data_IF_928456901225
#
_entry.id   IF_928456901225
#
_cell.length_a   1.000
_cell.length_b   1.000
_cell.length_c   1.000
_cell.angle_alpha   90.00
_cell.angle_beta   90.00
_cell.angle_gamma   90.00
#
_symmetry.space_group_name_H-M   'P 1'
#
loop_
_entity.id
_entity.type
_entity.pdbx_description
1 polymer ?
#
# COMPACT_ATOMS: atom_id res chain seq x y z
N UNK A 1 -13.45 -0.14 -11.49
CA UNK A 1 -12.34 -0.72 -12.16
C UNK A 1 -12.28 -0.98 -13.65
N UNK A 2 -11.23 -1.18 -14.28
CA UNK A 2 -11.43 -1.45 -15.48
C UNK A 2 -12.19 -2.50 -16.52
N UNK A 3 -13.29 -2.53 -17.47
CA UNK A 3 -13.75 -3.90 -17.93
C UNK A 3 -13.16 -4.81 -18.27
N UNK A 4 -11.32 -4.38 -19.00
CA UNK A 4 -10.40 -4.85 -19.31
C UNK A 4 -9.67 -5.16 -18.44
N UNK A 5 -9.13 -6.01 -17.76
CA UNK A 5 -7.98 -6.12 -16.81
C UNK A 5 -6.90 -7.44 -17.66
N UNK A 6 -5.66 -6.82 -17.14
CA UNK A 6 -4.43 -7.84 -17.35
C UNK A 6 -4.61 -9.61 -16.65
N UNK A 7 -4.50 -11.25 -17.48
CA UNK A 7 -5.32 -11.29 -16.99
C UNK A 7 -4.54 -12.16 -15.67
N UNK A 8 -3.68 -11.81 -14.91
CA UNK A 8 -3.20 -12.24 -13.77
C UNK A 8 -3.97 -11.72 -12.39
N UNK A 9 -4.66 -10.33 -12.58
CA UNK A 9 -5.60 -9.58 -12.02
C UNK A 9 -7.07 -10.11 -11.79
N UNK A 10 -7.66 -10.30 -13.44
CA UNK A 10 -8.91 -11.00 -13.75
C UNK A 10 -9.00 -12.37 -13.11
N UNK A 11 -7.37 -13.27 -12.95
CA UNK A 11 -7.47 -14.55 -12.41
C UNK A 11 -7.37 -14.47 -11.48
N UNK A 12 -6.95 -13.55 -10.30
CA UNK A 12 -6.75 -13.81 -9.00
C UNK A 12 -8.15 -13.16 -8.30
N UNK A 13 -8.81 -12.42 -9.18
CA UNK A 13 -10.59 -11.80 -8.43
C UNK A 13 -11.55 -12.59 -8.97
N UNK A 14 -11.34 -13.60 -9.81
CA UNK A 14 -12.66 -14.10 -10.47
C UNK A 14 -13.69 -14.75 -9.47
N UNK A 15 -12.88 -15.69 -8.51
CA UNK A 15 -13.44 -16.64 -7.66
C UNK A 15 -14.03 -15.72 -6.21
N UNK A 16 -13.79 -14.24 -6.38
CA UNK A 16 -14.04 -12.95 -5.25
C UNK A 16 -15.34 -12.61 -5.52
N UNK A 17 -16.09 -12.25 -4.35
CA UNK A 17 -17.20 -11.68 -4.49
C UNK A 17 -17.12 -10.03 -5.33
N UNK A 18 -18.02 -9.71 -5.73
CA UNK A 18 -18.10 -8.58 -6.91
C UNK A 18 -17.92 -7.66 -6.01
N UNK A 19 -17.99 -7.45 -4.82
CA UNK A 19 -17.87 -5.80 -3.83
C UNK A 19 -16.87 -6.09 -3.74
N UNK A 20 -15.90 -7.20 -3.26
CA UNK A 20 -14.50 -7.24 -2.76
C UNK A 20 -13.90 -6.98 -4.07
N UNK A 21 -13.73 -7.08 -5.10
CA UNK A 21 -12.72 -7.26 -6.05
C UNK A 21 -11.84 -6.17 -6.30
N UNK A 22 -12.27 -5.03 -5.78
CA UNK A 22 -11.69 -3.59 -6.11
C UNK A 22 -10.56 -3.76 -4.90
N UNK A 23 -11.02 -4.11 -3.75
CA UNK A 23 -10.11 -4.49 -2.35
C UNK A 23 -9.02 -5.62 -2.90
N UNK A 24 -9.36 -6.55 -3.39
CA UNK A 24 -8.41 -7.85 -3.76
C UNK A 24 -7.29 -7.36 -4.67
N UNK A 25 -7.96 -7.06 -5.77
CA UNK A 25 -6.93 -6.35 -6.77
C UNK A 25 -5.66 -5.83 -6.94
N UNK A 26 -6.14 -4.83 -5.44
CA UNK A 26 -5.07 -4.21 -4.71
C UNK A 26 -4.25 -4.57 -3.55
N UNK A 27 -4.69 -5.72 -2.90
CA UNK A 27 -4.18 -6.30 -1.73
C UNK A 27 -3.01 -7.49 -2.13
N UNK A 28 -3.27 -7.83 -3.32
CA UNK A 28 -2.36 -8.88 -3.72
C UNK A 28 -0.94 -8.98 -4.03
N UNK A 29 -0.81 -7.26 -4.39
CA UNK A 29 0.55 -7.06 -4.48
C UNK A 29 1.70 -7.20 -3.53
N UNK A 30 1.47 -7.17 -1.89
CA UNK A 30 2.35 -7.52 -1.00
C UNK A 30 2.97 -8.77 -1.22
N UNK A 31 2.21 -9.94 -1.78
CA UNK A 31 2.16 -11.34 -1.78
C UNK A 31 2.70 -11.47 -3.64
N UNK A 32 2.67 -10.63 -4.17
CA UNK A 32 3.29 -10.95 -5.45
C UNK A 32 4.52 -10.63 -5.81
N UNK A 33 4.74 -8.94 -4.51
CA UNK A 33 6.07 -8.68 -4.54
C UNK A 33 7.24 -9.60 -4.34
N UNK A 34 6.98 -10.31 -3.25
CA UNK A 34 8.06 -11.29 -2.25
C UNK A 34 8.51 -12.37 -3.03
N UNK A 35 8.21 -12.58 -4.95
CA UNK A 35 8.69 -13.54 -5.21
C UNK A 35 9.94 -12.59 -6.34
N UNK A 36 9.88 -11.28 -6.16
CA UNK A 36 10.73 -10.38 -6.63
C UNK A 36 11.76 -10.13 -6.01
N UNK A 37 12.83 -11.18 -6.00
CA UNK A 37 13.75 -10.93 -5.01
C UNK A 37 15.30 -10.52 -5.95
N UNK A 38 15.56 -9.56 -5.47
CA UNK A 38 17.16 -9.13 -6.69
C UNK A 38 16.79 -8.47 -7.46
N UNK A 39 15.41 -8.00 -7.76
CA UNK A 39 15.06 -7.05 -8.44
C UNK A 39 14.92 -5.21 -8.05
N UNK A 40 15.11 -4.68 -9.14
CA UNK A 40 15.36 -3.60 -9.00
C UNK A 40 14.06 -2.51 -10.10
N UNK A 41 13.38 -1.64 -9.90
CA UNK A 41 13.24 -0.89 -10.90
C UNK A 41 13.37 0.19 -11.12
N UNK A 42 13.75 1.17 -12.38
CA UNK A 42 14.04 1.89 -12.48
C UNK A 42 12.84 3.09 -12.34
N UNK A 43 13.15 4.29 -11.51
CA UNK A 43 11.88 5.17 -11.33
C UNK A 43 11.72 6.50 -12.25
N UNK A 44 11.39 7.78 -12.40
CA UNK A 44 11.07 8.75 -13.15
C UNK A 44 11.75 9.89 -13.15
N UNK A 45 12.49 9.65 -11.83
CA UNK A 45 13.63 9.86 -11.34
C UNK A 45 15.65 9.96 -11.18
N UNK A 46 15.18 8.30 -12.06
CA UNK A 46 16.69 7.99 -12.15
C UNK A 46 16.68 6.74 -11.13
N UNK A 47 16.35 7.22 -9.94
CA UNK A 47 16.21 6.21 -8.68
C UNK A 47 16.19 4.71 -8.92
N UNK A 48 16.51 3.98 -7.99
CA UNK A 48 15.91 2.47 -8.47
C UNK A 48 15.19 2.33 -6.69
N UNK A 49 14.23 1.38 -7.15
CA UNK A 49 13.76 0.78 -6.03
C UNK A 49 12.85 -0.60 -6.41
N UNK A 50 12.76 -1.17 -5.28
CA UNK A 50 12.65 -2.61 -5.26
C UNK A 50 10.91 -2.77 -4.90
N UNK A 51 10.38 -3.84 -5.14
CA UNK A 51 9.09 -4.34 -5.23
C UNK A 51 8.25 -4.11 -3.55
N UNK A 52 8.56 -3.13 -3.00
CA UNK A 52 8.01 -3.31 -1.44
C UNK A 52 6.53 -2.69 -1.63
N UNK A 53 5.17 -3.32 -0.81
CA UNK A 53 3.96 -3.27 -0.90
C UNK A 53 3.40 -3.42 0.61
N UNK A 54 2.81 -2.78 0.83
CA UNK A 54 2.11 -2.52 2.14
C UNK A 54 0.63 -2.11 2.07
N UNK A 55 -0.47 -3.24 2.13
CA UNK A 55 -1.79 -2.52 1.96
C UNK A 55 -2.42 -2.59 2.90
N UNK A 56 -3.72 -1.72 3.12
CA UNK A 56 -4.26 -1.66 4.04
C UNK A 56 -6.13 -1.85 3.68
N UNK A 57 -6.56 -2.75 3.99
CA UNK A 57 -8.40 -2.69 3.67
C UNK A 57 -8.77 -1.96 5.06
N UNK A 58 -9.47 -0.93 4.90
CA UNK A 58 -10.38 -0.19 5.76
C UNK A 58 -11.59 -0.28 4.85
N UNK A 59 -12.42 -1.07 5.62
CA UNK A 59 -14.18 -1.61 4.87
C UNK A 59 -14.53 -1.62 6.57
N UNK A 60 -16.06 -1.50 6.71
CA UNK A 60 -17.15 -1.61 7.38
C UNK A 60 -16.85 -3.14 8.27
N UNK A 61 -17.17 -3.39 9.34
CA UNK A 61 -17.40 -4.66 9.87
C UNK A 61 -18.19 -5.63 8.90
N UNK A 62 -18.06 -6.95 9.32
CA UNK A 62 -18.65 -7.89 8.66
C UNK A 62 -19.00 -7.74 6.82
N UNK A 63 -18.02 -6.67 6.32
CA UNK A 63 -17.62 -6.48 4.91
C UNK A 63 -16.79 -7.53 4.00
N UNK A 64 -16.25 -8.38 4.80
CA UNK A 64 -15.42 -9.26 3.43
C UNK A 64 -14.05 -9.20 3.28
N UNK A 65 -13.62 -8.49 4.32
CA UNK A 65 -11.86 -7.94 4.21
C UNK A 65 -11.20 -9.06 3.81
N UNK A 66 -11.62 -10.34 4.63
CA UNK A 66 -10.52 -11.45 4.22
C UNK A 66 -10.90 -12.09 2.97
N UNK A 67 -11.50 -11.39 2.11
CA UNK A 67 -11.50 -11.97 0.78
C UNK A 67 -9.95 -12.03 0.09
N UNK A 68 -9.34 -11.13 0.38
CA UNK A 68 -8.03 -11.45 -0.18
C UNK A 68 -7.27 -12.75 0.59
N UNK A 69 -7.45 -13.02 1.44
CA UNK A 69 -6.43 -14.09 1.78
C UNK A 69 -6.28 -15.52 1.20
N UNK A 70 -7.76 -15.75 0.40
CA UNK A 70 -7.57 -16.98 -0.58
C UNK A 70 -6.94 -16.54 -1.83
N UNK A 71 -6.88 -15.86 -2.47
CA UNK A 71 -5.84 -15.40 -3.23
C UNK A 71 -4.14 -15.19 -3.59
N UNK A 72 -4.30 -14.76 -1.76
CA UNK A 72 -3.07 -14.45 -1.05
C UNK A 72 -2.40 -16.22 -1.07
N UNK A 73 -2.90 -16.84 -0.50
CA UNK A 73 -2.62 -18.46 -0.23
C UNK A 73 -1.93 -18.82 -1.54
N UNK A 74 -2.70 -18.88 -2.62
CA UNK A 74 -2.23 -19.48 -3.93
C UNK A 74 -0.95 -18.59 -4.40
N UNK A 75 -0.54 -17.66 -4.35
CA UNK A 75 0.36 -16.65 -4.65
C UNK A 75 1.25 -17.23 -3.84
N UNK A 76 1.32 -17.61 -2.60
CA UNK A 76 2.44 -18.09 -2.00
C UNK A 76 2.53 -19.43 -1.69
N UNK A 77 1.98 -20.09 -2.21
CA UNK A 77 1.72 -21.56 -2.17
C UNK A 77 3.44 -22.09 -2.32
N UNK A 78 4.22 -21.83 -3.08
CA UNK A 78 5.30 -22.58 -3.14
C UNK A 78 6.38 -22.17 -2.15
N UNK A 79 6.78 -20.86 -1.85
CA UNK A 79 7.08 -20.36 -0.41
C UNK A 79 6.78 -20.96 0.50
N UNK A 80 5.27 -21.31 1.12
CA UNK A 80 5.28 -21.74 2.07
C UNK A 80 5.51 -23.32 2.36
N UNK A 81 5.47 -24.35 1.31
CA UNK A 81 5.93 -25.25 0.91
C UNK A 81 7.29 -25.53 1.76
N UNK A 82 8.10 -24.20 0.81
CA UNK A 82 9.42 -24.04 1.22
C UNK A 82 9.43 -23.91 2.76
N UNK A 83 8.95 -22.86 3.44
CA UNK A 83 8.77 -22.72 4.60
C UNK A 83 8.83 -23.54 5.69
N UNK A 84 7.62 -24.40 5.63
CA UNK A 84 7.15 -25.58 6.08
C UNK A 84 8.85 -26.72 6.37
N UNK A 85 9.22 -26.79 5.27
CA UNK A 85 10.84 -27.45 5.68
C UNK A 85 11.65 -26.59 6.49
N UNK A 86 11.84 -25.63 6.28
CA UNK A 86 12.56 -24.81 7.36
C UNK A 86 12.13 -24.56 9.14
N UNK A 87 10.72 -24.42 8.64
CA UNK A 87 9.96 -24.75 10.33
C UNK A 87 10.46 -25.85 11.14
N UNK A 88 10.45 -27.15 10.49
CA UNK A 88 10.86 -28.21 10.28
C UNK A 88 12.29 -28.45 10.81
N UNK A 89 13.13 -28.42 10.03
CA UNK A 89 14.18 -27.88 10.71
C UNK A 89 14.47 -27.41 12.07
N UNK A 90 14.04 -26.11 11.90
CA UNK A 90 14.22 -25.11 13.36
C UNK A 90 13.55 -25.99 14.73
N UNK A 91 12.74 -26.36 13.88
CA UNK A 91 11.95 -27.47 15.39
C UNK A 91 13.21 -28.70 16.08
N UNK A 92 13.56 -29.17 14.89
CA UNK A 92 14.49 -30.20 15.63
C UNK A 92 15.59 -29.74 16.25
N UNK A 93 16.35 -28.08 15.62
CA UNK A 93 17.00 -27.49 16.16
C UNK A 93 16.71 -27.21 17.58
N UNK A 94 15.43 -26.91 17.75
CA UNK A 94 15.51 -26.56 19.56
C UNK A 94 15.02 -27.80 20.15
N UNK A 95 14.47 -28.62 19.56
CA UNK A 95 14.44 -29.81 20.45
C UNK A 95 15.85 -30.94 20.77
N UNK A 96 16.81 -30.67 19.90
CA UNK A 96 17.79 -30.87 20.17
C UNK A 96 18.79 -30.05 21.05
N UNK A 97 18.39 -29.09 21.11
CA UNK A 97 18.88 -27.94 22.29
C UNK A 97 18.17 -27.92 24.13
N UNK A 98 17.09 -28.55 23.23
CA UNK A 98 16.02 -29.03 25.39
C UNK A 98 16.47 -30.20 25.08
N UNK A 99 17.43 -31.40 24.40
CA UNK A 99 17.53 -32.58 24.92
C UNK A 99 18.82 -32.77 25.30
N UNK A 100 19.78 -32.00 25.14
CA UNK A 100 21.17 -31.83 25.95
C UNK A 100 21.11 -31.20 27.33
N UNK A 101 21.57 -31.92 28.16
CA UNK A 101 22.04 -31.49 29.59
C UNK A 101 22.91 -30.64 29.31
N UNK A 102 23.11 -29.83 30.91
CA UNK A 102 23.75 -28.05 31.61
C UNK A 102 25.48 -28.41 30.80
N UNK A 103 25.79 -29.48 30.29
CA UNK A 103 27.52 -29.80 30.10
C UNK A 103 28.02 -30.18 28.86
N UNK A 104 26.74 -30.41 28.05
CA UNK A 104 27.11 -31.02 26.81
C UNK A 104 27.19 -29.47 25.48
N UNK A 105 27.93 -29.37 24.66
CA UNK A 105 28.10 -28.65 23.36
C UNK A 105 26.87 -28.47 22.65
N UNK A 106 26.25 -27.61 22.91
CA UNK A 106 25.37 -26.66 22.34
C UNK A 106 24.75 -27.04 20.81
N UNK A 107 24.21 -27.76 19.81
CA UNK A 107 23.87 -27.52 18.22
C UNK A 107 23.97 -25.99 18.18
N UNK A 108 24.70 -25.85 16.91
CA UNK A 108 24.84 -24.43 16.47
C UNK A 108 23.18 -24.65 15.98
N UNK A 109 22.93 -23.20 15.91
CA UNK A 109 21.69 -23.17 14.96
C UNK A 109 22.26 -23.02 13.65
N UNK A 110 21.22 -24.07 12.41
CA UNK A 110 20.93 -24.48 10.88
C UNK A 110 21.62 -22.55 10.31
N UNK A 111 22.53 -21.98 9.69
CA UNK A 111 22.67 -20.49 8.89
C UNK A 111 22.07 -20.70 7.85
N UNK A 112 21.18 -21.58 7.18
CA UNK A 112 20.40 -21.40 5.67
C UNK A 112 18.77 -21.52 5.98
N UNK A 113 18.43 -21.35 7.65
CA UNK A 113 16.92 -21.08 7.95
C UNK A 113 16.32 -20.05 7.46
N UNK A 114 15.74 -19.79 6.27
CA UNK A 114 14.84 -19.18 5.46
C UNK A 114 13.21 -19.34 5.53
N UNK A 115 12.89 -18.33 6.50
CA UNK A 115 10.91 -18.24 6.72
C UNK A 115 10.82 -17.08 6.03
N UNK A 116 10.25 -17.15 4.79
CA UNK A 116 9.43 -15.84 4.40
C UNK A 116 7.85 -15.29 4.77
N UNK A 117 7.26 -16.02 5.12
CA UNK A 117 6.05 -16.07 5.17
C UNK A 117 5.49 -16.15 6.91
N UNK A 118 5.92 -14.40 7.61
CA UNK A 118 5.53 -14.55 9.36
C UNK A 118 4.42 -14.43 9.90
N UNK A 119 4.17 -14.88 10.41
CA UNK A 119 3.50 -14.83 11.58
C UNK A 119 2.94 -13.46 12.17
N UNK A 120 1.70 -12.64 12.26
CA UNK A 120 1.79 -11.56 13.07
C UNK A 120 2.48 -11.05 14.39
N UNK A 121 1.60 -12.26 15.12
CA UNK A 121 2.06 -12.03 16.26
C UNK A 121 3.77 -12.74 16.76
N UNK A 122 4.48 -11.54 16.37
CA UNK A 122 6.38 -11.63 16.86
C UNK A 122 7.09 -10.58 17.65
N UNK A 123 8.03 -11.15 18.33
CA UNK A 123 8.92 -10.02 18.75
C UNK A 123 9.77 -8.91 17.83
N UNK A 124 10.28 -7.86 18.71
CA UNK A 124 11.13 -7.11 17.11
C UNK A 124 12.31 -8.12 16.97
N UNK A 125 12.97 -8.84 18.61
CA UNK A 125 14.44 -9.75 18.11
C UNK A 125 14.05 -11.25 17.09
N UNK A 126 12.52 -11.36 17.03
CA UNK A 126 12.31 -12.61 16.20
C UNK A 126 12.60 -12.15 14.32
N UNK A 127 12.03 -10.93 14.74
CA UNK A 127 11.46 -9.93 13.48
C UNK A 127 12.91 -9.69 12.54
N UNK A 128 14.08 -9.05 13.41
CA UNK A 128 15.37 -9.00 12.87
C UNK A 128 15.80 -10.09 12.38
N UNK A 129 15.74 -11.55 13.46
CA UNK A 129 16.21 -12.76 12.53
C UNK A 129 15.83 -12.85 11.68
N UNK A 130 14.48 -13.06 11.68
CA UNK A 130 14.03 -13.57 10.37
C UNK A 130 14.64 -12.54 9.18
N UNK A 131 14.41 -11.66 9.02
CA UNK A 131 15.21 -10.83 7.95
C UNK A 131 16.48 -11.07 7.63
N UNK A 132 17.56 -11.03 9.08
CA UNK A 132 18.86 -11.55 8.82
C UNK A 132 19.19 -12.68 8.32
N UNK A 133 18.11 -13.89 8.51
CA UNK A 133 18.23 -15.41 7.87
C UNK A 133 17.53 -15.26 6.80
N UNK A 134 16.31 -14.92 6.35
CA UNK A 134 16.50 -14.55 4.51
C UNK A 134 17.64 -13.95 3.88
N UNK A 135 18.52 -13.31 3.95
CA UNK A 135 19.39 -12.84 3.42
C UNK A 135 19.19 -11.94 1.81
N UNK A 136 18.65 -10.44 2.41
CA UNK A 136 18.02 -10.08 1.04
C UNK A 136 16.66 -10.64 0.37
N UNK A 137 16.06 -11.89 0.59
CA UNK A 137 14.92 -11.90 0.09
C UNK A 137 13.64 -10.86 1.16
N UNK A 138 13.00 -11.30 0.68
CA UNK A 138 11.06 -10.20 0.65
C UNK A 138 10.87 -10.89 1.88
N UNK A 139 10.30 -10.68 3.39
CA UNK A 139 9.18 -11.35 3.72
C UNK A 139 7.76 -10.88 3.84
N UNK A 140 6.82 -11.68 4.00
CA UNK A 140 5.17 -11.14 3.90
C UNK A 140 4.95 -11.59 5.28
N UNK A 141 3.78 -11.13 5.66
CA UNK A 141 2.75 -10.68 6.74
C UNK A 141 1.30 -10.29 6.58
N UNK A 142 0.95 -11.46 6.54
CA UNK A 142 -0.74 -11.24 6.72
C UNK A 142 -1.19 -11.03 8.31
N UNK A 143 -1.28 -9.20 8.46
CA UNK A 143 -2.03 -8.74 9.33
C UNK A 143 -3.50 -8.63 9.44
N UNK A 144 -4.05 -9.26 10.15
CA UNK A 144 -5.57 -9.13 10.49
C UNK A 144 -6.04 -8.24 10.87
N UNK A 145 -5.38 -7.59 12.16
CA UNK A 145 -5.42 -6.34 12.09
C UNK A 145 -4.49 -5.39 12.52
N UNK A 146 -4.68 -4.03 11.38
CA UNK A 146 -3.31 -3.41 11.08
C UNK A 146 -3.03 -2.94 12.98
N UNK A 147 -3.25 -3.07 14.11
CA UNK A 147 -3.09 -3.06 15.64
C UNK A 147 -1.84 -3.38 15.66
N UNK A 148 -1.71 -4.63 15.36
CA UNK A 148 -0.97 -5.53 15.18
C UNK A 148 0.70 -4.90 15.34
N UNK A 149 0.73 -4.50 14.36
CA UNK A 149 2.05 -3.93 14.01
C UNK A 149 2.68 -2.94 15.09
N UNK A 150 2.05 -2.65 15.74
CA UNK A 150 2.60 -2.23 17.33
C UNK A 150 2.88 -3.05 18.20
N UNK A 151 3.06 -4.57 18.15
CA UNK A 151 3.32 -5.57 19.10
C UNK A 151 4.82 -5.90 18.74
N UNK A 152 5.25 -5.10 17.28
CA UNK A 152 6.70 -4.92 16.88
C UNK A 152 7.27 -3.84 17.45
N UNK A 153 6.99 -3.34 18.19
CA UNK A 153 7.64 -2.31 19.22
C UNK A 153 7.36 -2.42 20.95
N UNK A 154 8.35 -2.66 21.24
CA UNK A 154 8.59 -3.06 22.45
C UNK A 154 8.59 -1.77 23.63
N UNK A 155 8.93 -0.52 23.17
CA UNK A 155 9.19 0.53 23.52
C UNK A 155 8.24 1.85 23.33
N UNK A 156 6.80 1.27 22.97
CA UNK A 156 6.06 2.11 22.84
C UNK A 156 5.78 2.84 21.42
N UNK A 157 4.21 3.09 21.60
CA UNK A 157 3.45 3.82 20.10
C UNK A 157 4.11 4.70 18.73
N UNK A 158 4.97 5.07 18.94
CA UNK A 158 5.24 6.26 18.34
C UNK A 158 6.57 5.64 16.72
N UNK A 159 6.95 4.67 17.05
CA UNK A 159 7.70 4.67 16.34
C UNK A 159 7.29 3.31 14.65
N UNK A 160 6.07 3.02 14.78
CA UNK A 160 5.34 2.17 13.64
C UNK A 160 5.82 2.97 12.44
N UNK A 161 5.54 4.17 12.61
CA UNK A 161 5.60 5.39 11.42
C UNK A 161 6.66 5.22 10.71
N UNK A 162 7.67 4.83 11.92
CA UNK A 162 8.96 4.79 11.26
C UNK A 162 9.27 3.29 10.67
N UNK A 163 8.87 2.30 10.84
CA UNK A 163 9.25 1.47 10.29
C UNK A 163 8.13 1.24 9.20
N UNK A 164 7.37 1.36 9.06
CA UNK A 164 6.20 2.07 7.47
C UNK A 164 7.39 2.56 6.66
N UNK A 165 7.85 3.67 6.86
CA UNK A 165 8.59 4.96 5.81
C UNK A 165 9.98 3.72 5.86
N UNK A 166 10.73 2.65 6.50
CA UNK A 166 11.87 2.64 6.11
C UNK A 166 11.67 1.04 5.50
N UNK A 167 10.14 0.49 5.69
CA UNK A 167 10.01 -0.28 4.78
C UNK A 167 10.06 0.11 3.51
N UNK A 168 9.04 1.10 3.33
CA UNK A 168 8.49 1.57 2.08
C UNK A 168 10.26 2.06 0.98
N UNK A 169 10.76 2.72 1.51
CA UNK A 169 12.41 3.28 1.37
C UNK A 169 13.56 1.98 1.27
N UNK A 170 13.27 0.93 1.84
CA UNK A 170 13.88 -0.30 1.73
C UNK A 170 15.96 0.23 2.45
N UNK A 171 14.94 0.68 3.69
CA UNK A 171 15.56 1.30 4.67
C UNK A 171 16.73 -0.15 5.46
N UNK A 172 17.56 0.55 6.04
CA UNK A 172 18.25 -0.53 7.37
C UNK A 172 17.77 -0.17 8.73
N UNK A 173 17.11 -1.45 8.93
CA UNK A 173 17.07 -1.62 10.18
C UNK A 173 17.79 -3.21 11.10
N UNK A 174 17.30 -2.83 12.28
CA UNK A 174 18.28 -3.82 13.29
C UNK A 174 17.94 -3.60 14.46
N UNK A 175 18.51 -4.31 15.41
CA UNK A 175 19.00 -4.07 17.03
C UNK A 175 20.42 -4.53 17.09
N UNK A 176 20.81 -3.90 17.93
CA UNK A 176 22.07 -4.30 18.71
C UNK A 176 21.91 -4.95 20.15
N UNK A 177 22.27 -5.73 20.32
CA UNK A 177 22.37 -6.41 21.91
C UNK A 177 23.71 -7.59 22.53
N UNK A 178 24.20 -7.00 23.74
CA UNK A 178 24.97 -7.41 24.19
C UNK A 178 25.06 -8.87 24.56
N UNK A 179 23.77 -9.34 25.07
CA UNK A 179 23.86 -10.60 25.63
C UNK A 179 24.43 -11.95 24.71
N UNK A 180 24.95 -12.79 25.34
CA UNK A 180 25.45 -14.18 23.88
C UNK A 180 24.68 -14.85 23.15
N UNK A 181 23.11 -14.90 23.34
CA UNK A 181 21.93 -15.74 22.76
C UNK A 181 21.14 -14.13 22.15
N UNK A 182 21.57 -13.03 21.87
CA UNK A 182 21.08 -12.32 21.26
C UNK A 182 21.16 -11.99 20.28
N UNK A 183 20.12 -11.80 19.40
CA UNK A 183 20.52 -11.13 17.51
C UNK A 183 20.92 -9.89 17.65
N UNK A 184 22.15 -9.75 17.18
CA UNK A 184 22.65 -8.49 16.56
C UNK A 184 22.79 -8.31 14.94
N UNK A 185 22.10 -7.80 13.95
CA UNK A 185 21.82 -7.45 13.18
C UNK A 185 21.39 -5.96 12.69
N UNK A 186 22.06 -5.94 11.32
CA UNK A 186 21.23 -4.82 10.46
C UNK A 186 21.24 -4.90 9.45
N UNK A 187 20.14 -5.03 8.91
CA UNK A 187 19.47 -5.62 7.42
C UNK A 187 18.79 -4.68 7.03
N UNK A 188 18.71 -4.69 5.96
CA UNK A 188 17.52 -4.00 4.70
C UNK A 188 16.41 -4.72 4.81
N UNK A 189 15.27 -3.54 5.45
CA UNK A 189 13.92 -3.68 5.25
C UNK A 189 12.99 -4.33 4.32
N UNK A 190 13.34 -5.47 4.06
CA UNK A 190 12.66 -6.22 2.96
C UNK A 190 11.03 -6.62 3.19
N UNK A 191 10.03 -6.12 3.36
CA UNK A 191 8.76 -6.71 4.05
C UNK A 191 7.62 -6.06 3.66
N UNK A 192 6.85 -6.82 2.81
CA UNK A 192 5.61 -6.54 2.20
C UNK A 192 4.46 -7.50 3.13
N UNK A 193 3.35 -6.65 3.27
CA UNK A 193 2.32 -7.19 4.49
C UNK A 193 0.83 -6.53 4.28
N UNK A 194 -0.05 -7.41 4.13
CA UNK A 194 -1.40 -6.90 4.05
C UNK A 194 -1.57 -7.08 5.90
N UNK A 195 -2.68 -5.63 5.45
CA UNK A 195 -3.44 -5.45 7.51
C UNK A 195 -5.02 -5.36 6.73
N UNK A 196 -5.84 -5.16 7.50
CA UNK A 196 -7.52 -5.14 7.92
C UNK A 196 -7.73 -4.49 8.75
N UNK A 197 -8.64 -3.09 8.82
CA UNK A 197 -9.17 -3.13 9.76
C UNK A 197 -10.72 -2.12 9.37
N UNK A 198 -11.49 -1.75 10.50
CA UNK A 198 -12.53 -0.94 10.48
C UNK A 198 -12.07 0.14 10.44
N UNK A 199 -13.51 0.96 9.55
CA UNK A 199 -12.95 2.69 9.37
C UNK A 199 -12.42 3.79 10.47
N UNK A 200 -12.98 3.55 11.36
CA UNK A 200 -13.15 4.21 12.78
C UNK A 200 -11.46 4.25 13.85
N UNK A 201 -11.17 2.12 13.56
CA UNK A 201 -10.06 2.07 14.05
C UNK A 201 -8.98 2.30 13.08
N UNK A 202 -9.02 2.26 12.09
CA UNK A 202 -8.33 3.11 11.37
C UNK A 202 -7.64 4.39 11.30
N UNK A 203 -8.65 4.97 11.17
CA UNK A 203 -9.07 6.46 11.46
C UNK A 203 -7.91 6.74 12.56
N UNK A 204 -8.31 6.00 13.97
CA UNK A 204 -7.47 6.24 15.24
C UNK A 204 -6.32 5.59 15.13
N UNK A 205 -6.25 4.87 13.96
CA UNK A 205 -4.61 3.99 14.18
C UNK A 205 -3.43 5.40 13.26
N UNK A 206 -4.03 5.69 12.30
CA UNK A 206 -3.13 6.49 12.16
C UNK A 206 -2.79 8.00 12.28
N UNK A 207 -4.49 8.49 13.35
CA UNK A 207 -4.36 10.12 13.58
C UNK A 207 -2.86 11.03 13.90
N UNK A 208 -1.88 9.97 14.63
CA UNK A 208 -0.50 10.39 15.05
C UNK A 208 0.16 10.43 14.06
N UNK A 209 0.07 9.78 12.75
CA UNK A 209 1.03 9.55 11.56
C UNK A 209 0.83 10.20 10.45
N UNK A 210 -0.45 11.40 10.40
CA UNK A 210 -1.01 11.75 9.14
C UNK A 210 -0.48 11.98 8.26
N UNK A 211 0.78 13.37 8.83
CA UNK A 211 1.81 14.31 8.43
C UNK A 211 2.94 13.77 8.16
N UNK A 212 3.42 12.72 8.93
CA UNK A 212 4.82 12.28 9.18
C UNK A 212 5.26 11.52 7.78
N UNK A 213 3.62 11.06 6.53
CA UNK A 213 4.07 10.56 5.47
C UNK A 213 4.23 8.95 5.42
N UNK A 214 3.44 8.37 6.47
CA UNK A 214 3.33 6.98 6.97
C UNK A 214 1.98 6.40 5.73
N UNK A 215 0.98 7.43 5.94
CA UNK A 215 -0.16 7.02 5.22
C UNK A 215 0.27 7.29 3.67
N UNK A 216 1.46 7.87 3.29
CA UNK A 216 1.36 8.01 1.82
C UNK A 216 2.34 7.26 1.48
N UNK A 217 2.94 5.96 2.06
CA UNK A 217 3.16 4.73 1.68
C UNK A 217 2.70 3.55 1.53
N UNK A 218 1.49 3.69 2.19
CA UNK A 218 0.41 2.14 2.34
C UNK A 218 -0.25 2.39 0.69
N UNK A 219 -0.77 1.60 0.92
CA UNK A 219 -1.87 1.23 -0.75
C UNK A 219 -3.38 1.18 0.49
N UNK A 220 -4.03 1.72 0.49
CA UNK A 220 -5.56 2.25 0.98
C UNK A 220 -6.09 1.30 -0.35
N UNK A 221 -7.24 0.76 0.60
CA UNK A 221 -8.30 -0.06 -0.06
C UNK A 221 -9.46 0.47 1.12
N UNK A 222 -10.95 -0.15 0.04
CA UNK A 222 -12.26 -0.35 0.96
C UNK A 222 -12.70 -1.41 0.23
N UNK A 223 -13.58 -1.74 0.84
CA UNK A 223 -14.99 -2.42 0.43
C UNK A 223 -16.26 -1.80 0.80
N UNK A 224 -16.68 -1.17 -0.58
CA UNK A 224 -18.46 -0.60 -0.54
C UNK A 224 -19.64 -1.29 -0.43
N UNK A 225 -19.98 -1.93 0.80
CA UNK A 225 -21.48 -2.76 0.72
C UNK A 225 -22.24 -2.86 0.10
N UNK A 226 -22.48 -3.49 -1.05
CA UNK A 226 -24.00 -3.54 -2.02
C UNK A 226 -24.64 -5.03 -1.99
N UNK A 227 -26.21 -4.10 -1.50
CA UNK A 227 -26.49 -5.41 -1.18
C UNK A 227 -27.23 -5.92 -1.84
N UNK A 228 -27.50 -5.13 -3.30
CA UNK A 228 -27.98 -5.80 -4.60
C UNK A 228 -26.71 -6.91 -5.64
N UNK A 229 -25.61 -7.30 -5.11
CA UNK A 229 -24.60 -8.18 -5.19
C UNK A 229 -24.48 -9.03 -4.72
N UNK A 230 -24.69 -10.33 -5.16
CA UNK A 230 -24.70 -11.37 -3.95
C UNK A 230 -23.11 -11.13 -3.81
N UNK A 231 -23.08 -11.56 -2.76
CA UNK A 231 -21.88 -11.96 -1.72
C UNK A 231 -21.35 -13.37 -1.91
N UNK A 232 -20.97 -14.29 -2.99
CA UNK A 232 -20.57 -15.45 -3.20
C UNK A 232 -19.26 -15.56 -3.83
N UNK A 233 -18.24 -16.64 -3.02
CA UNK A 233 -17.33 -16.71 -3.54
C UNK A 233 -16.87 -17.96 -4.77
N UNK A 234 -16.46 -17.62 -5.37
CA UNK A 234 -15.93 -18.97 -6.36
C UNK A 234 -15.09 -20.14 -6.23
N UNK A 235 -15.15 -21.26 -6.57
CA UNK A 235 -14.36 -22.42 -6.40
C UNK A 235 -13.04 -21.94 -6.75
N UNK A 236 -11.82 -22.36 -5.75
CA UNK A 236 -10.40 -22.37 -5.87
C UNK A 236 -10.42 -23.74 -6.15
N UNK A 237 -9.66 -24.18 -7.26
CA UNK A 237 -9.35 -25.82 -7.98
C UNK A 237 -8.11 -26.02 -8.24
N UNK A 238 -7.36 -27.13 -8.42
CA UNK A 238 -5.87 -27.29 -9.33
C UNK A 238 -6.40 -26.40 -10.67
N UNK A 239 -6.91 -26.35 -11.03
CA UNK A 239 -6.66 -25.71 -12.33
C UNK A 239 -6.69 -23.99 -12.07
N UNK A 240 -7.18 -23.41 -11.04
CA UNK A 240 -6.81 -22.42 -11.19
C UNK A 240 -5.29 -21.67 -10.12
N UNK A 241 -4.62 -22.69 -9.47
CA UNK A 241 -3.56 -22.73 -9.35
C UNK A 241 -2.60 -22.97 -10.71
N UNK A 242 -2.89 -24.21 -11.62
CA UNK A 242 -2.27 -24.57 -12.71
C UNK A 242 -2.07 -23.12 -13.65
N UNK A 243 -2.93 -22.44 -14.17
CA UNK A 243 -3.27 -21.19 -14.78
C UNK A 243 -2.25 -19.66 -14.01
N UNK A 244 -2.29 -20.00 -12.48
CA UNK A 244 -1.66 -18.82 -11.83
C UNK A 244 -0.09 -19.01 -11.89
N UNK A 245 0.35 -20.53 -11.96
CA UNK A 245 1.62 -21.04 -11.60
C UNK A 245 2.89 -20.39 -12.75
N UNK A 246 2.48 -19.95 -14.11
CA UNK A 246 3.28 -19.45 -14.81
C UNK A 246 3.77 -18.37 -14.51
N UNK A 247 2.93 -17.48 -14.53
CA UNK A 247 3.06 -15.73 -13.94
C UNK A 247 3.87 -15.69 -12.54
N UNK A 248 3.57 -16.88 -11.35
CA UNK A 248 4.56 -16.60 -10.59
C UNK A 248 6.36 -17.15 -10.82
N UNK A 249 6.23 -18.49 -12.09
CA UNK A 249 7.59 -18.40 -12.07
C UNK A 249 8.18 -17.34 -13.05
N UNK A 250 7.77 -16.50 -13.45
CA UNK A 250 8.14 -15.44 -14.03
C UNK A 250 8.76 -14.76 -13.06
N UNK A 251 7.87 -13.97 -12.00
CA UNK A 251 8.25 -13.47 -11.05
C UNK A 251 9.45 -13.83 -9.92
N UNK A 252 9.39 -15.21 -9.77
CA UNK A 252 10.62 -16.23 -9.13
C UNK A 252 11.79 -16.11 -9.91
N UNK A 253 11.99 -15.90 -11.19
CA UNK A 253 13.08 -15.96 -12.43
C UNK A 253 13.87 -14.70 -12.60
N UNK A 254 12.72 -13.72 -12.46
CA UNK A 254 13.24 -12.39 -12.41
C UNK A 254 14.44 -11.91 -11.64
N UNK A 255 15.94 -11.23 -11.99
CA UNK A 255 16.66 -10.73 -11.72
C UNK A 255 17.23 -9.59 -12.24
N UNK A 256 17.94 -8.65 -11.49
CA UNK A 256 18.82 -7.31 -11.90
C UNK A 256 17.53 -5.93 -11.79
N UNK A 257 17.91 -5.02 -12.51
CA UNK A 257 17.22 -3.73 -12.49
C UNK A 257 16.18 -4.01 -14.14
N UNK A 258 15.16 -4.17 -13.99
CA UNK A 258 14.30 -3.96 -14.88
C UNK A 258 13.37 -3.04 -15.44
N UNK A 259 14.16 -2.55 -16.67
CA UNK A 259 13.27 -1.15 -17.39
C UNK A 259 12.34 -1.17 -18.47
N UNK A 260 10.84 -0.76 -17.79
CA UNK A 260 10.06 -0.50 -18.97
C UNK A 260 9.73 1.30 -19.40
N UNK A 261 10.58 1.31 -20.21
CA UNK A 261 9.72 2.61 -21.06
C UNK A 261 8.31 3.47 -21.15
N UNK A 262 7.30 2.33 -21.28
CA UNK A 262 6.15 2.70 -21.31
C UNK A 262 5.82 3.08 -20.26
N UNK A 263 6.19 1.85 -18.94
CA UNK A 263 5.82 2.34 -17.35
C UNK A 263 6.58 3.31 -17.11
N UNK A 264 7.23 4.19 -17.38
CA UNK A 264 8.17 5.14 -17.02
C UNK A 264 7.19 6.24 -17.83
N UNK A 265 6.87 6.38 -18.76
CA UNK A 265 6.32 7.21 -19.71
C UNK A 265 4.35 7.30 -19.04
N UNK A 266 4.10 6.09 -18.61
CA UNK A 266 3.05 5.96 -17.79
C UNK A 266 3.05 7.06 -16.21
N UNK A 267 3.98 6.35 -15.96
CA UNK A 267 3.86 7.08 -14.21
C UNK A 267 4.23 8.86 -14.42
N UNK A 268 5.34 9.09 -15.36
CA UNK A 268 5.26 10.50 -15.58
C UNK A 268 3.97 11.32 -15.97
N UNK A 269 3.56 10.60 -16.82
CA UNK A 269 1.58 11.49 -17.10
C UNK A 269 0.99 11.38 -15.71
N UNK A 270 0.82 10.05 -15.05
CA UNK A 270 0.15 9.84 -13.80
C UNK A 270 0.74 11.42 -12.81
N UNK A 271 1.94 11.50 -12.75
CA UNK A 271 2.50 12.69 -12.06
C UNK A 271 1.92 13.75 -12.24
N UNK A 272 2.06 14.17 -13.75
CA UNK A 272 2.03 15.20 -14.30
C UNK A 272 0.71 16.02 -14.19
N UNK A 273 -0.15 14.61 -14.48
CA UNK A 273 -1.86 14.69 -14.09
C UNK A 273 -2.03 15.34 -12.89
N UNK A 274 -1.37 14.43 -11.40
CA UNK A 274 -2.17 14.63 -10.16
C UNK A 274 -1.22 15.96 -9.69
N UNK A 275 0.12 16.50 -10.36
CA UNK A 275 0.40 18.06 -10.18
C UNK A 275 -0.37 18.98 -10.66
N UNK A 276 -1.12 18.87 -11.74
CA UNK A 276 -1.77 19.67 -12.21
C UNK A 276 -2.88 19.89 -11.87
N UNK A 277 -4.02 18.47 -11.62
CA UNK A 277 -4.96 18.45 -10.28
C UNK A 277 -4.94 18.80 -9.37
N UNK A 278 -3.84 18.79 -8.46
CA UNK A 278 -3.75 19.46 -7.33
C UNK A 278 -3.18 21.26 -7.57
N UNK A 279 -2.64 21.75 -7.95
CA UNK A 279 -2.60 22.97 -8.14
C UNK A 279 -3.44 23.51 -8.72
N UNK A 280 -4.60 23.18 -9.39
CA UNK A 280 -5.93 23.58 -10.04
C UNK A 280 -6.74 23.41 -8.62
N UNK A 281 -6.46 22.86 -7.52
CA UNK A 281 -7.67 22.62 -6.71
C UNK A 281 -7.09 23.46 -4.85
N UNK A 282 -5.75 23.58 -5.54
CA UNK A 282 -5.26 24.18 -3.83
C UNK A 282 -4.98 23.10 -2.89
N UNK A 283 -5.13 21.75 -3.34
CA UNK A 283 -5.39 20.47 -2.47
C UNK A 283 -3.53 20.19 -2.31
N UNK A 284 -3.27 20.42 -0.80
CA UNK A 284 -1.76 20.42 -0.59
C UNK A 284 -2.23 18.47 -0.33
N UNK A 285 -3.19 18.35 0.26
CA UNK A 285 -3.25 17.19 0.66
C UNK A 285 -3.00 15.79 -0.30
N UNK A 286 -3.28 16.25 -1.41
CA UNK A 286 -3.67 15.92 -2.26
C UNK A 286 -2.48 15.50 -3.43
N UNK A 287 -1.37 16.44 -3.19
CA UNK A 287 -0.32 16.77 -3.55
C UNK A 287 0.63 15.84 -3.07
N UNK A 288 0.30 15.77 -1.68
CA UNK A 288 1.30 15.55 -0.87
C UNK A 288 1.62 13.78 -1.02
N UNK A 289 0.17 13.22 -1.09
CA UNK A 289 0.06 11.69 -1.10
C UNK A 289 0.41 10.98 -2.98
N UNK A 290 0.45 12.44 -3.73
CA UNK A 290 0.01 11.46 -4.94
C UNK A 290 1.58 11.31 -5.69
N UNK A 291 2.61 11.88 -5.03
CA UNK A 291 4.09 11.15 -5.43
C UNK A 291 3.99 9.91 -5.68
N UNK A 292 4.25 9.75 -4.09
CA UNK A 292 4.06 7.89 -3.43
C UNK A 292 3.16 6.63 -4.26
N UNK A 293 1.82 7.39 -4.31
CA UNK A 293 0.64 6.79 -4.60
C UNK A 293 1.44 6.44 -6.36
N UNK A 294 1.38 7.48 -7.22
CA UNK A 294 1.76 6.92 -8.40
C UNK A 294 2.92 5.98 -8.36
N UNK A 295 4.08 6.42 -7.41
CA UNK A 295 5.10 5.05 -7.37
C UNK A 295 4.83 3.62 -7.19
N UNK A 296 3.47 3.58 -6.33
CA UNK A 296 2.50 2.36 -5.87
C UNK A 296 2.23 1.90 -7.22
N UNK A 297 1.72 2.67 -7.48
CA UNK A 297 0.76 2.41 -8.81
C UNK A 297 2.01 1.71 -10.37
N UNK A 298 2.84 2.66 -10.34
CA UNK A 298 4.35 2.44 -11.28
C UNK A 298 4.40 0.61 -11.16
N UNK A 299 5.00 0.45 -9.51
CA UNK A 299 5.58 -0.66 -9.41
C UNK A 299 4.46 -1.73 -9.13
N UNK A 300 3.28 -1.38 -9.13
CA UNK A 300 2.09 -2.51 -9.56
C UNK A 300 2.27 -2.76 -11.17
N UNK A 301 2.27 -2.26 -11.79
CA UNK A 301 2.54 -2.12 -13.62
C UNK A 301 3.68 -2.60 -13.73
N UNK A 302 4.98 -2.47 -12.71
CA UNK A 302 5.75 -3.36 -12.94
C UNK A 302 6.12 -4.79 -12.58
N UNK A 303 5.67 -5.18 -11.78
CA UNK A 303 4.86 -6.30 -11.44
C UNK A 303 4.14 -7.10 -12.08
N UNK A 304 3.39 -6.74 -13.47
CA UNK A 304 2.22 -7.06 -13.79
C UNK A 304 3.01 -7.08 -15.21
N UNK A 305 3.99 -6.33 -15.46
CA UNK A 305 5.06 -6.34 -16.35
C UNK A 305 5.55 -7.79 -16.74
N UNK A 306 6.84 -7.77 -15.35
CA UNK A 306 7.50 -8.90 -15.48
C UNK A 306 6.06 -10.15 -15.62
N UNK A 307 5.33 -10.52 -14.74
CA UNK A 307 4.13 -11.43 -14.48
C UNK A 307 3.88 -11.95 -16.14
N UNK A 308 3.53 -11.21 -17.13
CA UNK A 308 2.96 -11.36 -18.16
C UNK A 308 4.19 -11.23 -19.40
N UNK A 309 5.67 -11.80 -18.70
CA UNK A 309 7.19 -12.01 -19.71
C UNK A 309 7.18 -10.56 -20.17
N UNK A 310 7.44 -9.74 -19.52
CA UNK A 310 8.06 -8.45 -20.36
C UNK A 310 7.18 -7.50 -21.09
N UNK A 311 6.14 -8.07 -21.30
CA UNK A 311 5.09 -7.84 -22.35
C UNK A 311 3.97 -6.91 -22.02
N UNK A 312 4.61 -5.10 -22.18
CA UNK A 312 3.39 -4.84 -22.06
C UNK A 312 2.27 -4.61 -22.61
N UNK A 313 1.11 -3.82 -21.71
CA UNK A 313 -0.33 -3.65 -22.64
C UNK A 313 -1.23 -2.56 -21.81
N UNK A 314 -1.95 -2.38 -22.74
CA UNK A 314 -3.03 -1.09 -22.22
C UNK A 314 -3.85 -1.68 -21.07
N UNK A 315 -4.27 -2.84 -21.06
CA UNK A 315 -4.51 -3.51 -19.50
C UNK A 315 -3.87 -3.50 -18.45
N UNK A 316 -2.31 -3.30 -18.73
CA UNK A 316 -1.42 -2.97 -17.55
C UNK A 316 -1.45 -1.52 -17.27
N UNK A 317 -1.80 -0.82 -17.99
CA UNK A 317 -1.44 0.72 -17.83
C UNK A 317 -2.81 1.00 -17.62
N UNK A 318 -4.23 0.85 -18.03
CA UNK A 318 -5.28 1.05 -17.43
C UNK A 318 -5.76 0.74 -15.96
N UNK A 319 -5.14 -0.25 -15.82
CA UNK A 319 -5.31 -1.30 -14.45
C UNK A 319 -4.50 -0.16 -13.39
N UNK A 320 -3.43 -0.01 -14.04
CA UNK A 320 -2.20 1.20 -13.19
C UNK A 320 -2.55 2.43 -12.94
N UNK A 321 -3.41 3.29 -13.77
CA UNK A 321 -4.13 4.39 -13.19
C UNK A 321 -5.17 4.13 -12.64
N UNK A 322 -6.12 3.34 -12.43
CA UNK A 322 -7.48 2.88 -11.69
C UNK A 322 -6.94 2.73 -10.67
N UNK A 323 -5.64 1.90 -10.35
CA UNK A 323 -5.06 1.66 -9.15
C UNK A 323 -4.73 2.90 -8.36
N UNK A 324 -4.13 3.62 -8.78
CA UNK A 324 -3.75 5.14 -8.36
C UNK A 324 -4.38 5.97 -8.07
N UNK A 325 -5.98 5.89 -8.96
CA UNK A 325 -7.14 7.15 -8.86
C UNK A 325 -7.76 5.98 -7.40
N UNK A 326 -8.00 5.03 -7.36
CA UNK A 326 -8.77 4.09 -6.54
C UNK A 326 -8.08 4.46 -4.92
N UNK A 327 -6.42 4.26 -4.63
CA UNK A 327 -5.58 4.18 -3.41
C UNK A 327 -6.02 5.70 -3.10
N UNK A 328 -5.67 6.83 -4.01
CA UNK A 328 -5.84 8.45 -3.96
C UNK A 328 -7.17 9.23 -3.20
N UNK A 329 -8.26 8.10 -3.76
CA UNK A 329 -9.44 8.41 -3.49
C UNK A 329 -9.86 8.02 -1.75
N UNK A 330 -9.24 6.70 -1.81
CA UNK A 330 -9.57 6.29 -0.52
C UNK A 330 -9.01 7.46 0.37
N UNK A 331 -7.51 7.50 0.64
CA UNK A 331 -6.73 8.21 1.18
C UNK A 331 -7.05 9.33 1.58
N UNK A 332 -7.60 10.33 0.73
CA UNK A 332 -8.51 11.67 0.68
C UNK A 332 -9.96 11.10 1.37
N UNK A 333 -11.02 10.25 1.47
CA UNK A 333 -12.24 9.98 1.67
C UNK A 333 -11.98 9.50 3.07
N UNK A 334 -10.97 9.23 3.70
CA UNK A 334 -10.81 8.87 5.17
C UNK A 334 -9.89 9.57 5.90
N UNK A 335 -9.19 9.90 5.14
CA UNK A 335 -8.19 11.02 6.06
C UNK A 335 -7.85 12.18 5.77
N UNK A 336 -8.19 12.36 4.45
CA UNK A 336 -8.13 13.90 3.91
C UNK A 336 -8.38 15.44 4.91
N UNK A 337 -9.70 15.07 5.64
CA UNK A 337 -9.93 16.29 6.31
C UNK A 337 -9.07 15.98 7.86
N UNK A 338 -8.73 15.04 8.47
CA UNK A 338 -7.91 14.85 9.44
C UNK A 338 -6.94 15.56 8.87
N UNK A 339 -5.97 15.15 7.57
CA UNK A 339 -4.51 15.43 7.16
C UNK A 339 -4.86 17.13 7.27
N UNK A 340 -5.73 17.67 6.36
CA UNK A 340 -6.12 18.97 6.13
C UNK A 340 -6.05 20.00 7.80
N UNK A 341 -7.01 19.14 8.73
CA UNK A 341 -6.69 19.91 9.54
C UNK A 341 -5.13 20.06 10.75
N UNK A 342 -4.46 18.97 10.21
CA UNK A 342 -2.82 18.44 11.32
C UNK A 342 -2.34 19.91 10.49
N UNK A 343 -2.54 19.78 9.13
CA UNK A 343 -1.47 20.67 8.42
C UNK A 343 -1.19 22.16 8.62
N UNK A 344 -3.24 22.56 8.80
CA UNK A 344 -3.90 23.59 9.49
C UNK A 344 -3.14 24.14 10.92
N UNK A 345 -2.89 23.33 11.34
CA UNK A 345 -2.18 23.46 12.98
C UNK A 345 -0.29 23.85 12.72
N UNK A 346 0.11 22.65 12.22
CA UNK A 346 1.36 23.23 11.74
C UNK A 346 1.85 24.43 10.82
N UNK A 347 1.21 25.15 9.94
CA UNK A 347 0.87 26.42 9.45
C UNK A 347 0.55 27.32 10.89
N UNK A 348 0.13 27.46 11.80
CA UNK A 348 -0.38 27.89 12.68
C UNK A 348 0.98 27.99 13.38
N UNK A 349 1.81 27.25 13.49
CA UNK A 349 2.91 27.43 14.22
C UNK A 349 4.29 28.00 13.36
N UNK A 350 3.85 27.65 12.55
CA UNK A 350 5.28 28.20 11.10
C UNK A 350 5.17 29.36 10.62
N UNK A 351 3.75 29.93 10.64
CA UNK A 351 3.08 31.46 9.66
C UNK A 351 4.02 31.21 8.07
N UNK A 352 3.69 30.01 7.61
CA UNK A 352 4.39 29.75 6.20
C UNK A 352 2.93 28.46 5.47
N UNK A 353 2.32 29.05 4.43
CA UNK A 353 1.55 28.13 3.79
C UNK A 353 0.76 29.07 2.87
N UNK A 354 0.26 27.85 1.66
CA UNK A 354 -0.93 28.90 1.14
C UNK A 354 -1.91 28.53 1.20
N UNK A 355 -3.05 29.59 1.22
CA UNK A 355 -4.18 29.49 1.81
C UNK A 355 -5.10 28.48 1.03
N UNK A 356 -6.03 27.68 1.86
CA UNK A 356 -7.10 26.65 1.19
C UNK A 356 -8.07 27.24 0.39
N UNK A 357 -8.00 27.83 -0.82
CA UNK A 357 -8.66 28.25 -2.07
C UNK A 357 -10.29 28.34 -1.46
N UNK A 358 -10.81 27.07 -1.43
CA UNK A 358 -11.98 26.54 -0.99
C UNK A 358 -12.26 27.31 0.05
N UNK A 359 -11.65 27.36 0.94
CA UNK A 359 -11.93 28.60 2.40
C UNK A 359 -12.19 29.93 2.15
N UNK A 360 -11.36 30.29 1.25
CA UNK A 360 -11.39 31.97 0.56
C UNK A 360 -13.16 32.04 -0.11
N UNK A 361 -13.61 31.28 -0.40
CA UNK A 361 -15.11 31.02 -0.75
C UNK A 361 -16.48 31.18 0.12
N UNK A 362 -17.59 31.75 -0.03
CA UNK A 362 -18.54 31.67 0.41
C UNK A 362 -19.02 30.30 1.02
N UNK A 363 -20.47 29.70 1.44
CA UNK A 363 -21.00 28.46 1.71
C UNK A 363 -21.59 28.36 0.23
N UNK A 364 -22.28 29.21 -0.44
CA UNK A 364 -22.65 29.45 -2.03
C UNK A 364 -21.99 30.24 -2.90
N UNK A 365 -21.36 30.03 -3.86
CA UNK A 365 -20.21 30.59 -5.30
C UNK A 365 -20.73 30.23 -6.27
N UNK A 366 -20.14 31.28 -7.10
CA UNK A 366 -20.15 31.56 -8.71
C UNK A 366 -18.89 30.68 -9.60
N UNK A 367 -18.53 30.34 -10.67
CA UNK A 367 -17.69 29.95 -11.01
C UNK A 367 -16.69 31.36 -11.31
N UNK A 368 -17.07 33.05 -11.36
CA UNK A 368 -16.86 34.01 -11.24
C UNK A 368 -16.09 34.17 -10.08
N UNK A 369 -16.76 34.13 -9.24
CA UNK A 369 -16.06 33.53 -7.29
C UNK A 369 -14.51 33.13 -7.59
N UNK A 370 -15.01 32.09 -7.73
CA UNK A 370 -13.64 31.29 -7.97
C UNK A 370 -12.35 31.94 -9.18
N UNK A 371 -12.68 32.28 -10.33
CA UNK A 371 -11.67 32.71 -10.74
C UNK A 371 -11.22 34.10 -9.86
N UNK A 372 -11.79 35.02 -9.40
CA UNK A 372 -11.24 36.10 -8.53
C UNK A 372 -10.64 35.54 -7.61
N UNK A 373 -10.78 34.76 -7.11
CA UNK A 373 -9.79 34.08 -5.75
C UNK A 373 -9.30 33.95 -6.39
N UNK A 374 -8.89 32.72 -7.62
CA UNK A 374 -7.59 32.39 -7.94
C UNK A 374 -6.53 33.56 -9.13
N UNK A 375 -7.11 34.45 -9.09
CA UNK A 375 -6.37 36.31 -9.30
C UNK A 375 -5.83 36.93 -8.35
N UNK A 376 -6.25 36.70 -7.18
CA UNK A 376 -5.92 36.89 -6.15
C UNK A 376 -4.56 36.17 -5.91
N UNK A 377 -4.47 34.95 -5.81
CA UNK A 377 -3.60 34.04 -5.20
C UNK A 377 -2.65 33.95 -6.69
N UNK A 378 -2.69 34.43 -7.44
CA UNK A 378 -1.70 34.78 -8.74
C UNK A 378 -1.94 33.13 -9.36
N UNK A 379 -3.10 32.91 -9.70
CA UNK A 379 -3.17 31.52 -10.29
C UNK A 379 -3.60 32.19 -11.44
N UNK A 380 -3.50 31.00 -12.62
CA UNK A 380 -3.89 31.41 -13.94
C UNK A 380 -5.96 31.43 -13.89
N UNK A 381 -6.77 31.89 -14.76
CA UNK A 381 -8.32 32.03 -15.04
C UNK A 381 -8.51 30.64 -14.89
N UNK A 382 -8.46 29.63 -15.19
CA UNK A 382 -9.18 28.17 -15.68
C UNK A 382 -9.55 27.93 -14.51
N UNK A 383 -10.84 28.15 -13.72
CA UNK A 383 -11.55 27.48 -12.77
C UNK A 383 -12.26 26.50 -13.01
N UNK A 384 -12.58 26.08 -14.18
CA UNK A 384 -13.66 24.88 -14.88
C UNK A 384 -13.34 23.48 -14.95
N UNK A 385 -11.27 23.47 -14.96
CA UNK A 385 -11.29 21.67 -14.27
C UNK A 385 -11.22 21.96 -12.86
N UNK A 386 -10.92 22.33 -12.23
CA UNK A 386 -10.66 22.78 -10.54
C UNK A 386 -12.00 21.99 -10.28
N UNK A 387 -13.16 23.30 -10.93
CA UNK A 387 -14.71 22.98 -10.56
C UNK A 387 -15.49 21.34 -10.58
N UNK A 388 -14.76 20.92 -11.60
CA UNK A 388 -15.10 19.79 -11.58
C UNK A 388 -14.23 18.62 -11.03
N UNK A 389 -13.47 18.86 -10.83
CA UNK A 389 -12.46 17.98 -9.43
C UNK A 389 -12.87 18.06 -8.38
N UNK A 390 -13.57 19.19 -7.63
CA UNK A 390 -14.51 19.13 -6.36
C UNK A 390 -15.24 18.90 -6.30
N UNK A 391 -16.20 18.68 -7.73
CA UNK A 391 -17.78 18.36 -7.59
C UNK A 391 -17.28 16.56 -7.53
N UNK A 392 -16.38 15.76 -8.79
CA UNK A 392 -16.21 15.08 -8.37
C UNK A 392 -15.76 14.17 -7.38
N UNK A 393 -15.03 15.56 -6.36
CA UNK A 393 -14.27 14.93 -4.92
C UNK A 393 -15.52 15.21 -3.79
N UNK A 394 -16.87 15.77 -4.17
CA UNK A 394 -17.44 15.94 -3.34
C UNK A 394 -17.41 17.17 -2.11
N UNK A 395 -16.48 17.81 -2.48
CA UNK A 395 -15.63 19.20 -2.02
C UNK A 395 -17.42 19.83 -1.97
N UNK A 396 -18.19 19.82 -3.56
CA UNK A 396 -19.15 21.07 -3.55
C UNK A 396 -19.88 19.85 -4.50
N UNK A 397 -21.06 20.26 -4.46
CA UNK A 397 -22.16 20.40 -5.48
C UNK A 397 -22.60 21.58 -6.20
N UNK A 398 -22.77 21.10 -7.52
CA UNK A 398 -23.27 22.05 -8.29
C UNK A 398 -24.64 21.69 -8.56
N UNK A 399 -25.43 23.30 -8.42
CA UNK A 399 -27.13 23.48 -8.72
C UNK A 399 -27.60 23.98 -10.09
N UNK A 400 -28.18 23.04 -10.69
CA UNK A 400 -28.11 22.25 -12.35
C UNK A 400 -28.47 23.64 -13.38
N UNK A 401 -29.68 24.25 -11.96
CA UNK A 401 -30.96 25.20 -12.44
C UNK A 401 -30.36 26.35 -11.96
N UNK A 402 -29.44 26.90 -11.61
CA UNK A 402 -28.99 28.39 -10.75
C UNK A 402 -27.28 28.03 -11.46
N UNK A 403 -26.49 27.12 -11.66
CA UNK A 403 -24.77 27.43 -12.13
C UNK A 403 -24.82 27.44 -10.74
N UNK A 404 -25.28 28.05 -9.14
CA UNK A 404 -24.40 27.78 -8.81
C UNK A 404 -23.95 26.75 -7.90
N UNK A 405 -22.57 26.83 -7.24
CA UNK A 405 -21.59 25.78 -5.98
C UNK A 405 -22.29 25.87 -5.00
N UNK A 406 -22.57 24.74 -4.01
CA UNK A 406 -22.31 24.44 -2.51
C UNK A 406 -21.42 24.02 -2.15
N UNK A 407 -21.07 24.41 -1.10
CA UNK A 407 -19.88 23.07 -0.03
C UNK A 407 -20.88 22.31 0.57
N UNK A 408 -19.86 21.21 0.40
CA UNK A 408 -20.62 20.13 1.50
C UNK A 408 -20.44 20.76 2.94
N UNK A 409 -21.26 20.68 3.44
CA UNK A 409 -20.95 21.61 5.32
C UNK A 409 -20.87 19.74 5.68
N UNK A 410 -19.55 20.23 6.40
CA UNK A 410 -18.73 18.86 6.68
C UNK A 410 -19.74 17.97 7.82
N UNK A 411 -19.52 17.04 6.94
CA UNK A 411 -20.04 15.46 7.59
C UNK A 411 -19.28 15.40 8.94
N UNK A 412 -18.82 15.89 9.81
CA UNK A 412 -18.86 15.48 11.01
C UNK A 412 -19.65 13.84 11.19
N UNK A 413 -19.40 13.11 10.79
CA UNK A 413 -19.70 11.74 10.94
C UNK A 413 -18.32 10.98 12.18
#
# INVERSE_FOLDING_TARGET
>A
MPRKLPFLVSHLIKNVPYVCRPSVANGVFPALGIHLNQVKFELIDGTEKEATFMSVNIAPQSSGKSAVNKPVEYILADIVEHDKVNREREQEWKDSMNKKGANKEKPKRPDDLCVQVLVSDMTNAAFVQRMNDAKGKYLYTNLEEIELLRQLHTNGTKDVGKIICLCFDNGMYGQERVGTQSVTARVALRWNWNASTTILKGQKFFRGSLVDGTLSRLNISTIIPDKTKPFVYGKYDEQFAADLKPYIDRLNEARGTVVCREALRMAKRMLDKCQREGDLTGDDVYQDLSYRAVTIAYLKAMVLYIAHGMQWSKEIEKFAEWSLNYDLWCKCHYFGDDMTDEKQKERVVHKRGRQNMLEMLPERFTEDQVVEVRRRLGLDDDAKNMLRVWVYRKYIQKDNDSGIYRKYLNKKC
#
